data_IF_681333675152
#
_entry.id   IF_681333675152
#
_cell.length_a   1.000
_cell.length_b   1.000
_cell.length_c   1.000
_cell.angle_alpha   90.00
_cell.angle_beta   90.00
_cell.angle_gamma   90.00
#
_symmetry.space_group_name_H-M   'P 1'
#
loop_
_entity.id
_entity.type
_entity.pdbx_description
1 polymer ?
#
# COMPACT_ATOMS: atom_id res chain seq x y z
N UNK A 1 17.23 -6.68 7.85
CA UNK A 1 15.98 -6.17 8.00
C UNK A 1 16.04 -4.94 6.69
N UNK A 2 15.44 -5.25 5.70
CA UNK A 2 15.15 -3.58 5.11
C UNK A 2 14.63 -2.67 4.75
N UNK A 3 15.38 -1.20 4.89
CA UNK A 3 14.63 -0.26 5.35
C UNK A 3 13.71 -0.03 3.98
N UNK A 4 12.64 0.00 4.24
CA UNK A 4 11.66 0.90 3.24
C UNK A 4 10.81 2.08 3.32
N UNK A 5 11.00 3.02 2.43
CA UNK A 5 9.92 4.18 2.59
C UNK A 5 9.13 3.63 1.80
N UNK A 6 7.68 3.58 2.38
CA UNK A 6 6.58 3.29 1.98
C UNK A 6 6.03 4.62 1.75
N UNK A 7 5.14 4.09 0.62
CA UNK A 7 3.97 5.76 -0.01
C UNK A 7 2.94 4.54 0.14
N UNK A 8 1.74 5.08 1.46
CA UNK A 8 0.59 4.58 1.17
C UNK A 8 -0.74 5.73 1.01
N UNK A 9 -1.13 5.19 0.10
CA UNK A 9 -1.81 5.84 -0.67
C UNK A 9 -3.57 5.14 -0.07
N UNK A 10 -4.16 6.48 0.34
CA UNK A 10 -6.06 5.49 0.59
C UNK A 10 -6.64 6.32 -0.23
N UNK A 11 -7.33 5.83 -1.04
CA UNK A 11 -8.76 5.84 -2.04
C UNK A 11 -9.98 5.62 -1.29
N UNK A 12 -10.82 6.84 -1.19
CA UNK A 12 -12.32 6.38 -0.66
C UNK A 12 -13.73 6.49 -2.11
N UNK A 13 -14.42 5.45 -1.97
CA UNK A 13 -14.85 5.53 -3.12
C UNK A 13 -16.10 6.73 -3.10
N UNK A 14 -16.61 7.48 -2.38
CA UNK A 14 -17.34 8.20 -1.84
C UNK A 14 -16.73 9.91 -2.21
N UNK A 15 -15.38 9.75 -2.44
CA UNK A 15 -14.90 11.30 -2.11
C UNK A 15 -13.97 11.52 -4.03
N UNK A 16 -14.12 10.79 -4.59
CA UNK A 16 -13.51 10.62 -6.19
C UNK A 16 -11.73 10.75 -5.67
N UNK A 17 -11.61 11.50 -6.38
CA UNK A 17 -9.81 11.69 -6.91
C UNK A 17 -9.27 12.80 -5.40
N UNK A 18 -10.42 13.36 -5.00
CA UNK A 18 -10.08 14.43 -4.16
C UNK A 18 -10.03 14.06 -2.58
N UNK A 19 -10.08 13.00 -2.32
CA UNK A 19 -10.14 12.21 -1.43
C UNK A 19 -9.41 11.48 -0.78
N UNK A 20 -8.24 10.89 -2.06
CA UNK A 20 -6.99 10.14 -2.00
C UNK A 20 -5.75 10.71 -1.06
N UNK A 21 -5.78 10.25 0.14
CA UNK A 21 -4.63 10.56 1.13
C UNK A 21 -3.70 10.02 0.47
N UNK A 22 -2.45 10.61 1.16
CA UNK A 22 -0.64 10.04 0.97
C UNK A 22 -0.57 10.48 1.79
N UNK A 23 0.40 9.26 2.24
CA UNK A 23 1.16 9.26 3.60
C UNK A 23 2.18 8.93 3.08
N UNK A 24 3.94 8.81 3.97
CA UNK A 24 4.91 8.59 3.93
C UNK A 24 5.50 7.74 5.06
N UNK A 25 5.87 6.32 4.95
CA UNK A 25 6.29 5.72 6.70
C UNK A 25 7.69 5.13 5.90
N UNK A 26 8.45 5.01 7.17
CA UNK A 26 9.82 4.19 7.24
C UNK A 26 9.33 2.97 7.71
N UNK A 27 9.93 1.69 6.82
CA UNK A 27 9.31 0.63 7.65
C UNK A 27 10.48 -0.21 7.55
N UNK A 28 10.93 -0.96 8.37
CA UNK A 28 12.01 -2.00 8.13
C UNK A 28 11.42 -3.23 8.36
N UNK A 29 11.46 -4.44 7.50
CA UNK A 29 10.62 -5.68 7.29
C UNK A 29 11.51 -6.17 6.39
N UNK A 30 11.53 -8.03 6.67
CA UNK A 30 11.82 -8.72 5.27
C UNK A 30 10.89 -9.07 4.62
N UNK A 31 9.91 -9.00 4.82
CA UNK A 31 8.60 -9.28 4.07
C UNK A 31 7.52 -8.32 4.32
N UNK A 32 7.29 -7.59 3.15
CA UNK A 32 6.75 -6.12 2.88
C UNK A 32 5.12 -6.75 2.85
N UNK A 33 5.05 -8.10 2.24
CA UNK A 33 3.91 -8.82 1.69
C UNK A 33 3.18 -8.82 3.55
N UNK A 34 4.09 -9.19 3.92
CA UNK A 34 3.56 -9.79 5.68
C UNK A 34 3.57 -8.23 6.78
N UNK A 35 4.28 -7.64 6.11
CA UNK A 35 4.13 -6.41 6.94
C UNK A 35 2.52 -5.86 6.64
N UNK A 36 2.34 -5.75 5.58
CA UNK A 36 0.88 -5.10 4.96
C UNK A 36 -0.15 -6.06 5.27
N UNK A 37 0.16 -7.75 4.88
CA UNK A 37 -1.14 -8.39 5.73
C UNK A 37 -1.16 -8.51 7.20
N UNK A 38 -0.50 -7.77 8.11
CA UNK A 38 -0.37 -7.91 9.29
C UNK A 38 -1.26 -6.49 9.77
N UNK A 39 -1.08 -5.25 8.92
CA UNK A 39 -1.32 -3.77 9.37
C UNK A 39 -2.25 -3.04 8.21
N UNK A 40 -2.35 -3.87 7.36
CA UNK A 40 -3.59 -3.48 6.51
C UNK A 40 -5.07 -3.74 7.09
N UNK A 41 -6.00 -2.81 7.28
CA UNK A 41 -7.21 -3.01 7.55
C UNK A 41 -8.10 -4.24 6.89
N UNK A 42 -8.03 -4.28 5.29
CA UNK A 42 -8.44 -5.43 4.23
C UNK A 42 -7.75 -6.13 3.65
N UNK A 43 -7.71 -7.07 2.78
CA UNK A 43 -6.94 -7.87 2.47
C UNK A 43 -6.37 -7.67 1.33
N UNK A 44 -5.04 -8.29 1.19
CA UNK A 44 -4.14 -8.19 0.04
C UNK A 44 -5.29 -8.33 -1.60
N UNK A 45 -5.24 -7.31 -2.40
CA UNK A 45 -5.96 -7.81 -3.55
C UNK A 45 -5.31 -8.07 -4.87
N UNK A 46 -3.90 -7.83 -4.43
CA UNK A 46 -2.85 -7.48 -5.73
C UNK A 46 -1.80 -7.02 -5.29
N UNK A 47 -0.15 -8.05 -6.05
CA UNK A 47 0.72 -7.52 -5.70
C UNK A 47 1.70 -7.54 -6.82
N UNK A 48 2.49 -6.27 -7.18
CA UNK A 48 2.75 -6.39 -8.20
C UNK A 48 4.50 -5.34 -8.08
N UNK A 49 4.88 -5.20 -9.12
CA UNK A 49 5.66 -3.80 -9.35
C UNK A 49 5.97 -2.46 -10.29
N UNK A 50 5.76 -1.55 -9.99
CA UNK A 50 5.80 -0.30 -10.95
C UNK A 50 6.89 -0.19 -11.75
N UNK A 51 7.00 0.38 -12.70
CA UNK A 51 7.87 0.66 -14.04
C UNK A 51 9.18 1.16 -13.16
N UNK A 52 9.56 1.58 -11.76
CA UNK A 52 10.96 1.95 -11.45
C UNK A 52 11.07 0.35 -10.48
N UNK A 53 10.34 -0.60 -10.36
CA UNK A 53 11.02 -2.13 -9.96
C UNK A 53 10.03 -1.77 -8.27
N UNK A 54 9.86 -0.81 -7.97
CA UNK A 54 9.04 -0.88 -6.50
C UNK A 54 8.14 -1.77 -6.20
N UNK A 55 7.99 -2.28 -5.18
CA UNK A 55 7.06 -3.60 -4.78
C UNK A 55 5.70 -2.70 -4.81
N UNK A 56 4.54 -2.68 -5.50
CA UNK A 56 3.29 -2.47 -5.07
C UNK A 56 2.24 -3.11 -4.86
N UNK A 57 1.58 -3.26 -3.26
CA UNK A 57 0.83 -3.97 -2.60
C UNK A 57 -0.61 -2.92 -2.69
N UNK A 58 -1.69 -3.68 -3.18
CA UNK A 58 -3.27 -3.01 -3.05
C UNK A 58 -4.32 -3.74 -2.26
N UNK A 59 -4.39 -3.60 -1.44
CA UNK A 59 -5.38 -3.95 -0.31
C UNK A 59 -7.23 -3.37 -0.99
N UNK A 60 -8.07 -4.01 -0.39
CA UNK A 60 -9.45 -3.35 -0.55
C UNK A 60 -10.35 -4.24 -0.03
N UNK A 61 -11.53 -3.84 0.48
CA UNK A 61 -12.93 -4.16 0.33
C UNK A 61 -13.58 -4.68 -0.33
N UNK A 62 -13.28 -4.40 -1.06
CA UNK A 62 -13.93 -5.49 -2.75
C UNK A 62 -14.96 -4.08 -2.93
N UNK A 63 -15.41 -3.46 -2.37
CA UNK A 63 -16.76 -2.11 -2.09
C UNK A 63 -15.96 -0.93 -2.60
N UNK A 64 -14.78 -0.79 -3.33
CA UNK A 64 -14.22 0.59 -3.50
C UNK A 64 -13.33 1.23 -2.80
N UNK A 65 -13.07 0.58 -1.61
CA UNK A 65 -11.94 1.29 -0.76
C UNK A 65 -10.64 0.83 -0.66
N UNK A 66 -9.68 1.44 -1.23
CA UNK A 66 -8.25 0.60 -1.41
C UNK A 66 -7.16 1.46 -1.07
N UNK A 67 -6.25 0.65 0.04
CA UNK A 67 -5.68 1.32 0.53
C UNK A 67 -3.80 0.96 -0.50
N UNK A 68 -3.07 1.57 -1.36
CA UNK A 68 -2.34 0.92 -1.93
C UNK A 68 -0.49 1.38 -0.99
N UNK A 69 0.46 0.50 -1.20
CA UNK A 69 1.49 0.72 -0.36
C UNK A 69 2.32 0.60 -1.64
N UNK A 70 3.75 1.63 -1.56
CA UNK A 70 4.51 1.59 -2.63
C UNK A 70 6.02 1.60 -1.38
N UNK A 71 6.89 0.06 -2.22
CA UNK A 71 7.62 -0.01 -1.32
C UNK A 71 8.87 0.34 -1.54
N UNK A 72 9.52 1.19 -1.87
CA UNK A 72 11.01 2.21 -2.12
C UNK A 72 12.27 1.54 -0.94
N UNK A 73 13.09 0.75 -1.63
CA UNK A 73 14.24 0.82 -0.73
C UNK A 73 15.43 1.67 -0.94
#
# INVERSE_FOLDING_TARGET
>A
MTEYEVLVETINPCGGAKHCVKSFLDVETDDPEGYVRTNARFPIMDVGHNADGDLVITTGDGKGYMTRYTFSA
#
